data_IF_766027851631
#
_entry.id   IF_766027851631
#
_cell.length_a   1.000
_cell.length_b   1.000
_cell.length_c   1.000
_cell.angle_alpha   90.00
_cell.angle_beta   90.00
_cell.angle_gamma   90.00
#
_symmetry.space_group_name_H-M   'P 1'
#
loop_
_entity.id
_entity.type
_entity.pdbx_description
1 polymer ?
#
# COMPACT_ATOMS: atom_id res chain seq x y z
N UNK A 1 3.53 -5.56 -16.96
CA UNK A 1 3.06 -4.59 -15.84
C UNK A 1 2.11 -3.77 -16.10
N UNK A 2 0.86 -3.99 -15.47
CA UNK A 2 0.08 -2.46 -15.42
C UNK A 2 0.27 -1.30 -14.03
N UNK A 3 0.62 -0.41 -14.09
CA UNK A 3 0.43 0.32 -13.97
C UNK A 3 -0.27 1.25 -13.05
N UNK A 4 -0.53 0.68 -11.56
CA UNK A 4 -1.80 1.26 -11.08
C UNK A 4 -1.43 1.64 -10.26
N UNK A 5 -2.01 3.36 -9.73
CA UNK A 5 -1.68 4.05 -8.49
C UNK A 5 -3.14 3.90 -7.43
N UNK A 6 -2.42 2.51 -6.56
CA UNK A 6 -3.35 2.64 -5.58
C UNK A 6 -2.70 3.63 -3.84
N UNK A 7 -3.61 4.80 -3.83
CA UNK A 7 -3.36 5.26 -2.35
C UNK A 7 -3.95 4.57 -0.96
N UNK A 8 -3.43 5.47 -0.19
CA UNK A 8 -3.94 4.37 1.55
C UNK A 8 -5.14 4.85 1.75
N UNK A 9 -6.19 5.45 1.22
CA UNK A 9 -7.44 5.14 1.24
C UNK A 9 -7.79 4.20 0.18
N UNK A 10 -7.55 4.06 -1.16
CA UNK A 10 -7.93 3.17 -1.96
C UNK A 10 -7.27 1.93 -1.34
N UNK A 11 -6.28 1.22 -0.50
CA UNK A 11 -5.94 0.23 0.27
C UNK A 11 -6.71 0.20 1.15
N UNK A 12 -6.91 0.87 1.67
CA UNK A 12 -7.98 0.75 3.28
C UNK A 12 -9.41 0.51 3.02
N UNK A 13 -9.74 0.83 1.86
CA UNK A 13 -10.93 -0.15 1.16
C UNK A 13 -11.14 -1.60 0.74
N UNK A 14 -9.73 -1.93 0.34
CA UNK A 14 -9.11 -3.49 0.05
C UNK A 14 -8.91 -4.15 0.92
N UNK A 15 -8.48 -3.83 1.95
CA UNK A 15 -7.71 -4.92 3.28
C UNK A 15 -8.27 -4.14 4.69
N UNK A 16 -8.17 -4.96 5.96
CA UNK A 16 -8.85 -4.55 7.01
C UNK A 16 -7.82 -3.73 7.85
N UNK A 17 -6.54 -3.84 7.06
CA UNK A 17 -5.49 -3.26 7.79
C UNK A 17 -5.59 -1.98 8.14
N UNK A 18 -5.64 -1.44 9.79
CA UNK A 18 -5.73 0.09 9.90
C UNK A 18 -4.54 0.69 10.83
N UNK A 19 -4.45 1.80 11.22
CA UNK A 19 -2.61 2.57 12.26
C UNK A 19 -2.99 0.81 13.49
N UNK A 20 -2.24 0.34 14.21
CA UNK A 20 -0.74 0.81 13.34
C UNK A 20 0.12 -0.15 12.26
N UNK A 21 -0.99 -0.95 11.97
CA UNK A 21 -0.35 -2.48 11.37
C UNK A 21 -0.32 -1.73 9.46
N UNK A 22 -0.88 -0.92 8.82
CA UNK A 22 -0.93 -0.96 7.61
C UNK A 22 0.26 0.19 7.36
N UNK A 23 0.95 -0.93 6.80
CA UNK A 23 2.26 -0.18 6.42
C UNK A 23 2.74 0.05 4.73
N UNK A 24 1.42 0.19 4.19
CA UNK A 24 1.57 0.63 2.79
C UNK A 24 1.24 1.55 2.54
N UNK A 25 1.90 2.76 2.29
CA UNK A 25 1.20 3.87 1.60
C UNK A 25 0.92 3.96 0.15
N UNK A 26 1.51 3.05 -0.62
CA UNK A 26 1.22 3.65 -2.00
C UNK A 26 1.47 2.28 -2.69
N UNK A 27 0.47 1.51 -3.65
CA UNK A 27 1.51 0.43 -4.79
C UNK A 27 1.17 1.32 -5.81
N UNK A 28 2.59 1.18 -6.51
CA UNK A 28 2.46 1.56 -8.24
C UNK A 28 2.52 0.55 -9.31
N UNK A 29 2.55 -0.37 -8.90
CA UNK A 29 2.57 -1.77 -9.78
C UNK A 29 1.70 -2.61 -9.38
N UNK A 30 0.93 -3.38 -9.98
CA UNK A 30 -0.01 -4.65 -9.86
C UNK A 30 -0.17 -5.68 -10.95
N UNK A 31 0.32 -6.35 -10.81
CA UNK A 31 0.06 -8.07 -11.78
C UNK A 31 -0.93 -8.85 -10.47
N UNK A 32 -2.33 -9.05 -10.70
CA UNK A 32 -2.89 -9.66 -9.55
C UNK A 32 -2.63 -11.31 -9.55
N UNK A 33 -2.94 -11.86 -8.46
CA UNK A 33 -2.35 -13.10 -7.83
C UNK A 33 -0.85 -13.05 -8.24
N UNK A 34 0.30 -12.25 -8.91
CA UNK A 34 1.10 -12.35 -9.13
C UNK A 34 2.22 -11.48 -8.38
N UNK A 35 2.17 -10.48 -8.03
CA UNK A 35 3.32 -9.99 -7.70
C UNK A 35 2.46 -7.62 -7.72
N UNK A 36 3.07 -7.32 -6.45
CA UNK A 36 3.00 -6.04 -6.46
C UNK A 36 4.24 -5.42 -5.95
N UNK A 37 4.33 -3.95 -6.48
CA UNK A 37 5.51 -3.10 -5.90
C UNK A 37 4.69 -1.94 -5.44
N UNK A 38 5.04 -1.40 -4.25
CA UNK A 38 4.35 -0.42 -3.10
C UNK A 38 5.70 0.19 -2.36
N UNK A 39 5.50 1.61 -1.91
CA UNK A 39 5.92 1.82 -1.61
C UNK A 39 5.50 2.34 0.04
N UNK A 40 6.15 2.24 1.27
CA UNK A 40 6.51 2.35 2.85
C UNK A 40 7.59 3.78 2.86
N UNK A 41 6.63 5.12 3.40
CA UNK A 41 7.79 5.87 3.67
C UNK A 41 7.86 5.15 5.18
N UNK A 42 9.13 5.95 5.38
CA UNK A 42 9.77 5.38 6.95
C UNK A 42 10.04 7.26 7.63
N UNK A 43 9.30 7.94 8.59
CA UNK A 43 9.85 8.92 9.50
C UNK A 43 9.83 8.06 11.05
N UNK A 44 10.97 9.39 11.50
CA UNK A 44 10.73 9.36 13.04
C UNK A 44 9.44 9.31 13.76
N UNK A 45 8.27 9.70 13.25
CA UNK A 45 7.22 9.89 13.41
C UNK A 45 6.13 8.82 13.19
N UNK A 46 6.42 7.06 13.62
CA UNK A 46 6.22 6.07 13.27
C UNK A 46 6.01 5.03 14.72
N UNK A 47 4.81 5.39 15.07
CA UNK A 47 4.55 4.66 16.71
C UNK A 47 4.61 2.71 16.45
#
# INVERSE_FOLDING_TARGET
>A
MSKVMLDSTAIQKIIPHRYPMLLIDRVEELVPGEMAVAKRNVTINEA
#
